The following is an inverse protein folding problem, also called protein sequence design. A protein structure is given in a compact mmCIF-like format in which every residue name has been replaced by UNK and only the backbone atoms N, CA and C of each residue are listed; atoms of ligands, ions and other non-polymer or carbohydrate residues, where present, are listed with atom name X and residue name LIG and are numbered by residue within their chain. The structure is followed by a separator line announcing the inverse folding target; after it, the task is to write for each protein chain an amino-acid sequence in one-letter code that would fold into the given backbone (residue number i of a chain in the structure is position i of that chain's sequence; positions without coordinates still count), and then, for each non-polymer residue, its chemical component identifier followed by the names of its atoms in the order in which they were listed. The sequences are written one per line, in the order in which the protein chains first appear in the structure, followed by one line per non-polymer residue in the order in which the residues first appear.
data_IF_872686531084
#
_entry.id   IF_872686531084
#
_cell.length_a   1.000
_cell.length_b   1.000
_cell.length_c   1.000
_cell.angle_alpha   90.00
_cell.angle_beta   90.00
_cell.angle_gamma   90.00
#
_symmetry.space_group_name_H-M   'P 1'
#
loop_
_entity.id
_entity.type
_entity.pdbx_description
1 polymer ?
#
# COMPACT_ATOMS: atom_id res chain seq x y z
N UNK A 1 -12.70 3.70 -23.60
CA UNK A 1 -14.19 4.32 -23.79
C UNK A 1 -13.31 6.28 -23.62
N UNK A 2 -14.09 6.67 -23.88
CA UNK A 2 -13.71 8.08 -23.31
C UNK A 2 -15.12 8.80 -23.95
N UNK A 3 -15.55 9.74 -22.96
CA UNK A 3 -16.31 10.64 -22.59
C UNK A 3 -17.12 11.87 -24.15
N UNK A 4 -17.77 11.71 -24.75
CA UNK A 4 -17.69 12.83 -26.12
C UNK A 4 -17.41 14.22 -25.56
N UNK A 5 -17.74 14.67 -24.51
CA UNK A 5 -17.74 16.19 -24.31
C UNK A 5 -16.98 16.47 -22.62
N UNK A 6 -17.07 15.22 -22.00
CA UNK A 6 -16.04 15.52 -20.32
C UNK A 6 -15.00 14.57 -20.20
N UNK A 7 -13.73 15.05 -19.60
CA UNK A 7 -12.50 14.75 -19.81
C UNK A 7 -12.87 13.08 -18.70
N UNK A 8 -13.89 12.42 -18.57
CA UNK A 8 -14.57 10.85 -18.17
C UNK A 8 -13.07 9.83 -19.16
N UNK A 9 -12.82 8.73 -18.53
CA UNK A 9 -11.92 7.95 -19.51
C UNK A 9 -12.28 6.88 -19.10
N UNK A 10 -12.41 5.51 -19.50
CA UNK A 10 -12.52 4.66 -18.89
C UNK A 10 -11.83 3.30 -19.62
N UNK A 11 -10.66 2.29 -18.81
CA UNK A 11 -10.14 1.59 -19.36
C UNK A 11 -10.51 -0.36 -18.86
N UNK A 12 -10.73 -1.15 -19.33
CA UNK A 12 -11.37 -2.37 -19.30
C UNK A 12 -10.00 -3.08 -18.95
N UNK A 13 -8.87 -2.70 -18.79
CA UNK A 13 -7.93 -3.54 -18.28
C UNK A 13 -7.09 -2.91 -16.94
N UNK A 14 -5.90 -3.44 -16.39
CA UNK A 14 -5.17 -3.04 -15.33
C UNK A 14 -3.90 -2.11 -15.83
N UNK A 15 -3.80 -1.00 -16.04
CA UNK A 15 -2.45 -0.05 -16.52
C UNK A 15 -1.68 -0.38 -15.49
N UNK A 16 -2.05 -0.80 -13.87
CA UNK A 16 -0.96 -0.65 -13.03
C UNK A 16 0.05 -1.74 -12.85
N UNK A 17 -0.52 -3.21 -13.60
CA UNK A 17 0.32 -4.22 -13.26
C UNK A 17 1.40 -4.41 -14.49
N UNK A 18 2.55 -5.11 -14.05
CA UNK A 18 3.76 -5.65 -14.75
C UNK A 18 3.74 -5.68 -15.71
N UNK A 19 2.83 -6.36 -16.21
CA UNK A 19 2.93 -7.73 -17.47
C UNK A 19 1.69 -6.80 -18.89
N UNK A 20 1.29 -5.07 -17.84
CA UNK A 20 0.57 -4.67 -19.31
C UNK A 20 1.70 -3.45 -19.63
N UNK A 21 1.99 -3.85 -21.05
CA UNK A 21 2.34 -3.05 -22.10
C UNK A 21 2.27 -1.21 -21.90
N UNK A 22 3.23 -0.34 -21.83
CA UNK A 22 3.08 0.98 -21.67
C UNK A 22 1.67 1.31 -20.47
N UNK A 23 1.85 0.66 -19.72
CA UNK A 23 0.89 0.81 -18.40
C UNK A 23 0.92 2.17 -17.62
N UNK A 24 2.30 2.30 -17.47
CA UNK A 24 2.81 3.27 -16.96
C UNK A 24 2.50 4.74 -17.53
N UNK A 25 3.19 4.44 -18.90
CA UNK A 25 2.73 5.68 -19.74
C UNK A 25 0.88 6.39 -19.88
N UNK A 26 0.21 5.23 -19.46
CA UNK A 26 -0.94 5.63 -20.22
C UNK A 26 -1.60 6.17 -18.67
N UNK A 27 -1.16 5.68 -17.65
CA UNK A 27 -1.62 6.21 -15.93
C UNK A 27 -0.64 7.53 -16.00
N UNK A 28 0.48 8.33 -16.37
CA UNK A 28 1.58 9.21 -16.50
C UNK A 28 0.16 9.90 -17.53
N UNK A 29 0.20 9.70 -18.45
CA UNK A 29 -0.84 10.80 -19.37
C UNK A 29 -1.99 11.33 -18.76
N UNK A 30 -3.02 10.22 -18.24
CA UNK A 30 -3.79 11.01 -17.18
C UNK A 30 -3.49 11.61 -16.16
N UNK A 31 -2.64 11.35 -15.37
CA UNK A 31 -1.90 12.03 -14.23
C UNK A 31 -1.83 13.16 -14.34
N UNK A 32 -0.82 13.30 -16.19
CA UNK A 32 -0.32 15.00 -15.79
C UNK A 32 -0.51 15.63 -16.89
N UNK A 33 -1.12 14.98 -17.81
CA UNK A 33 -2.01 15.99 -19.35
C UNK A 33 -3.21 15.95 -18.61
N UNK A 34 -4.17 15.16 -18.28
CA UNK A 34 -5.56 15.08 -18.19
C UNK A 34 -6.05 16.17 -16.79
N UNK A 35 -5.48 15.25 -15.93
CA UNK A 35 -5.45 15.79 -14.37
C UNK A 35 -4.69 16.96 -14.32
N UNK A 36 -3.96 17.65 -14.85
CA UNK A 36 -2.70 18.28 -14.63
C UNK A 36 -2.63 18.25 -13.13
N UNK A 37 -1.79 17.57 -12.87
CA UNK A 37 -1.21 16.94 -11.49
C UNK A 37 -0.09 17.25 -11.34
N UNK A 38 0.43 17.61 -10.00
CA UNK A 38 1.81 18.16 -9.92
C UNK A 38 2.67 16.46 -9.44
N UNK A 39 3.99 16.84 -9.45
CA UNK A 39 4.62 15.71 -9.08
C UNK A 39 5.30 16.18 -7.34
N UNK A 40 4.30 16.60 -6.67
CA UNK A 40 5.14 16.94 -5.54
C UNK A 40 4.54 16.01 -4.36
N UNK A 41 4.21 14.99 -4.41
CA UNK A 41 3.87 13.78 -3.45
C UNK A 41 5.13 13.45 -3.24
N UNK A 42 5.20 13.23 -2.32
CA UNK A 42 6.54 11.78 -1.73
C UNK A 42 5.89 10.54 -1.03
N UNK A 43 6.48 9.63 -1.10
CA UNK A 43 6.43 8.60 -0.35
C UNK A 43 7.33 8.55 1.26
N UNK A 44 8.24 8.96 0.89
CA UNK A 44 8.85 9.15 2.23
C UNK A 44 8.58 9.88 3.23
N UNK A 45 7.87 11.15 2.83
CA UNK A 45 7.16 12.01 3.60
C UNK A 45 6.05 11.63 4.55
N UNK A 46 5.32 10.41 3.64
CA UNK A 46 3.83 9.88 3.95
C UNK A 46 4.55 8.80 4.53
N UNK A 47 5.54 8.02 4.71
CA UNK A 47 6.08 6.86 5.85
C UNK A 47 5.90 7.82 7.25
N UNK A 48 7.14 8.95 6.88
CA UNK A 48 7.51 9.38 8.22
C UNK A 48 6.35 9.79 9.04
N UNK A 49 5.73 10.44 8.05
CA UNK A 49 3.99 11.01 9.19
C UNK A 49 3.49 9.75 9.59
N UNK A 50 2.75 8.89 8.64
CA UNK A 50 2.42 7.45 9.74
C UNK A 50 2.96 6.81 10.65
N UNK A 51 4.68 6.83 10.47
CA UNK A 51 5.15 6.35 12.18
C UNK A 51 4.93 7.16 13.29
N UNK A 52 5.02 8.55 12.90
CA UNK A 52 4.74 9.79 13.99
C UNK A 52 3.43 9.48 14.55
N UNK A 53 2.06 9.57 13.57
CA UNK A 53 0.68 8.72 14.13
C UNK A 53 1.06 7.56 14.89
N UNK A 54 1.44 6.87 14.55
CA UNK A 54 1.39 5.44 15.21
C UNK A 54 2.12 5.45 16.67
N UNK A 55 3.24 6.15 16.86
CA UNK A 55 3.86 6.38 18.11
C UNK A 55 3.05 7.42 19.06
N UNK A 56 2.91 8.17 18.23
CA UNK A 56 1.58 9.43 19.41
C UNK A 56 0.49 8.53 19.45
N UNK A 57 0.05 7.52 18.37
CA UNK A 57 -1.32 6.52 19.48
C UNK A 57 -1.03 5.53 20.46
N UNK A 58 0.00 4.96 19.97
CA UNK A 58 0.38 3.47 20.98
C UNK A 58 1.08 4.34 22.49
N UNK A 59 2.16 5.12 22.25
CA UNK A 59 2.17 5.95 23.45
C UNK A 59 3.18 4.38 24.14
N UNK A 60 2.47 3.84 25.33
CA UNK A 60 3.52 2.78 25.96
C UNK A 60 2.83 1.68 26.20
N UNK A 61 1.56 1.17 25.47
CA UNK A 61 0.90 0.47 25.09
C UNK A 61 2.20 -0.49 24.56
N UNK A 62 1.22 -1.98 23.79
CA UNK A 62 1.57 -2.92 23.01
C UNK A 62 0.65 -3.35 22.15
N UNK A 63 0.98 -3.49 20.87
CA UNK A 63 0.61 -3.53 19.94
C UNK A 63 0.20 -5.10 19.18
N UNK A 64 -0.77 -5.53 19.26
CA UNK A 64 -1.07 -7.07 18.63
C UNK A 64 -1.52 -7.07 17.66
N UNK A 65 -0.94 -7.68 16.34
CA UNK A 65 -0.95 -7.96 15.13
C UNK A 65 -1.50 -9.09 14.60
N UNK A 66 -2.49 -9.38 14.26
CA UNK A 66 -2.35 -10.82 13.20
C UNK A 66 -2.14 -10.81 11.94
N UNK A 67 -1.35 -11.50 11.85
CA UNK A 67 -0.43 -11.82 10.31
C UNK A 67 -1.63 -12.96 9.94
N UNK A 68 -1.89 -12.76 8.10
CA UNK A 68 -2.48 -13.44 7.59
C UNK A 68 -2.11 -13.52 6.94
N UNK A 69 -0.77 -13.64 6.06
CA UNK A 69 0.45 -13.88 5.12
C UNK A 69 0.21 -12.74 3.94
N UNK A 70 -0.33 -11.83 3.83
CA UNK A 70 -1.10 -11.14 2.91
C UNK A 70 -0.25 -9.90 3.20
N UNK A 71 0.30 -9.77 1.52
CA UNK A 71 0.55 -8.40 1.62
C UNK A 71 0.71 -7.27 2.24
N UNK A 72 -0.74 -7.22 2.78
CA UNK A 72 -0.84 -5.97 3.26
C UNK A 72 -1.15 -5.86 5.04
N UNK A 73 -0.99 -6.83 5.56
CA UNK A 73 -0.53 -7.39 7.04
C UNK A 73 1.30 -7.65 7.15
N UNK A 74 1.82 -7.57 5.81
CA UNK A 74 3.10 -7.88 6.21
C UNK A 74 3.58 -6.32 6.11
N UNK A 75 3.37 -5.67 4.97
CA UNK A 75 3.37 -4.31 4.98
C UNK A 75 2.78 -2.91 6.45
N UNK A 76 1.55 -3.58 7.28
CA UNK A 76 1.46 -2.91 8.20
C UNK A 76 2.46 -3.81 9.51
N UNK A 77 3.01 -4.80 9.53
CA UNK A 77 3.68 -5.63 10.31
C UNK A 77 5.21 -4.25 10.52
N UNK A 78 5.52 -4.05 9.03
CA UNK A 78 7.26 -3.64 8.62
C UNK A 78 7.06 -2.32 9.81
N UNK A 79 5.80 -1.42 9.15
CA UNK A 79 5.30 0.04 9.47
C UNK A 79 5.38 0.14 11.04
N UNK A 80 4.50 -0.67 11.36
CA UNK A 80 4.48 -1.05 13.22
C UNK A 80 5.67 -0.97 13.75
N UNK A 81 6.55 -2.54 13.60
CA UNK A 81 8.00 -2.41 13.45
C UNK A 81 8.73 -1.54 13.62
N UNK A 82 9.02 -0.48 12.76
CA UNK A 82 9.37 1.28 12.33
C UNK A 82 9.26 1.97 13.41
N UNK A 83 7.65 1.81 13.38
CA UNK A 83 7.21 2.68 14.67
C UNK A 83 7.68 2.62 16.22
N UNK A 84 6.94 1.33 16.51
CA UNK A 84 7.29 0.88 18.16
C UNK A 84 8.35 0.13 18.37
N UNK A 85 8.80 -0.87 17.24
CA UNK A 85 10.02 -1.66 17.68
C UNK A 85 9.40 -3.12 18.67
N UNK A 86 9.92 -3.36 19.62
CA UNK A 86 9.71 -4.30 20.80
C UNK A 86 8.20 -4.09 21.52
N UNK A 87 7.30 -3.05 21.16
CA UNK A 87 5.87 -2.75 21.51
C UNK A 87 4.73 -3.83 20.63
N UNK A 88 5.62 -3.80 19.33
CA UNK A 88 4.50 -4.98 17.93
C UNK A 88 4.97 -6.30 18.42
N UNK A 89 3.68 -7.13 18.77
CA UNK A 89 3.81 -8.66 19.48
C UNK A 89 2.82 -8.70 17.74
N UNK A 90 3.57 -9.78 17.04
CA UNK A 90 3.14 -10.67 15.43
C UNK A 90 2.33 -11.94 16.22
N UNK A 91 0.97 -12.48 15.85
CA UNK A 91 0.53 -13.49 15.90
C UNK A 91 0.37 -13.99 14.30
N UNK A 92 0.60 -15.31 14.22
CA UNK A 92 0.52 -15.89 13.16
C UNK A 92 -0.16 -17.08 13.41
N UNK A 93 -1.32 -17.94 12.68
CA UNK A 93 -2.42 -18.61 12.95
C UNK A 93 -1.66 -19.49 11.53
N UNK A 94 -1.38 -20.55 11.59
CA UNK A 94 -1.34 -21.76 10.60
C UNK A 94 -2.34 -22.94 10.71
N UNK A 95 -3.62 -22.35 10.64
CA UNK A 95 -4.65 -23.23 9.99
C UNK A 95 -4.43 -24.48 8.89
N UNK A 96 -3.46 -24.68 8.07
CA UNK A 96 -3.32 -25.55 7.64
C UNK A 96 -3.98 -25.36 5.87
N UNK A 97 -4.27 -24.43 5.49
CA UNK A 97 -5.10 -23.69 4.29
C UNK A 97 -3.48 -22.65 4.08
N UNK A 98 -2.94 -22.54 4.21
CA UNK A 98 -1.07 -21.57 3.88
C UNK A 98 -1.19 -21.95 2.57
N UNK A 99 -0.23 -21.01 1.65
CA UNK A 99 -0.06 -21.76 0.34
C UNK A 99 1.22 -22.53 0.77
N UNK A 100 2.32 -22.88 -0.29
CA UNK A 100 3.52 -23.88 0.29
C UNK A 100 4.37 -22.83 0.42
N UNK A 101 4.68 -22.72 2.14
CA UNK A 101 6.18 -21.87 2.09
C UNK A 101 5.50 -20.24 2.70
N UNK A 102 4.54 -20.25 3.03
CA UNK A 102 3.87 -19.16 3.37
C UNK A 102 3.96 -18.74 5.44
N UNK A 103 4.75 -19.54 5.70
CA UNK A 103 4.64 -20.66 6.89
C UNK A 103 6.14 -20.05 7.50
N UNK A 104 7.27 -20.29 6.49
CA UNK A 104 8.37 -20.33 6.50
C UNK A 104 9.18 -18.94 6.35
#
# INVERSE_FOLDING_TARGET
MQHTSKPIYALQFHPEVTHTEDGKTVLDNFIFKVCSANKDWKMDDLIGLRIKEIKDQVQNYKVLLGLSGGVDSSVTAALLNKAIGNKLVCVFVDNGLLRKGEAE
#
